data_IF_534075962010
#
_entry.id   IF_534075962010
#
_cell.length_a   1.000
_cell.length_b   1.000
_cell.length_c   1.000
_cell.angle_alpha   90.00
_cell.angle_beta   90.00
_cell.angle_gamma   90.00
#
_symmetry.space_group_name_H-M   'P 1'
#
loop_
_entity.id
_entity.type
_entity.pdbx_description
1 polymer ?
#
# COMPACT_ATOMS: atom_id res chain seq x y z
N UNK A 1 33.60 -16.40 -10.08
CA UNK A 1 32.68 -15.84 -9.11
C UNK A 1 32.14 -14.61 -9.25
N UNK A 2 32.72 -13.83 -9.64
CA UNK A 2 32.13 -12.16 -9.81
C UNK A 2 30.21 -12.10 -10.82
N UNK A 3 30.70 -13.10 -11.61
CA UNK A 3 29.34 -13.26 -12.34
C UNK A 3 27.90 -13.99 -11.50
N UNK A 4 28.29 -14.50 -10.99
CA UNK A 4 27.58 -15.51 -10.19
C UNK A 4 26.74 -14.38 -9.19
N UNK A 5 27.48 -13.67 -8.58
CA UNK A 5 27.30 -12.69 -7.29
C UNK A 5 26.89 -11.30 -8.26
N UNK A 6 26.97 -11.18 -9.52
CA UNK A 6 25.79 -10.12 -10.18
C UNK A 6 24.72 -10.41 -10.92
N UNK A 7 24.73 -11.36 -10.94
CA UNK A 7 23.21 -12.22 -11.42
C UNK A 7 22.55 -12.86 -10.22
N UNK A 8 22.76 -12.76 -8.73
CA UNK A 8 22.31 -13.13 -7.77
C UNK A 8 21.82 -11.53 -7.51
N UNK A 9 22.37 -10.67 -7.35
CA UNK A 9 22.08 -9.54 -6.99
C UNK A 9 21.03 -8.82 -7.95
N UNK A 10 21.30 -8.88 -9.11
CA UNK A 10 20.41 -8.53 -10.25
C UNK A 10 18.55 -9.26 -10.15
N UNK A 11 19.25 -10.69 -9.78
CA UNK A 11 17.97 -11.35 -9.66
C UNK A 11 17.11 -10.98 -8.30
N UNK A 12 17.58 -10.74 -7.15
CA UNK A 12 17.32 -9.60 -6.28
C UNK A 12 16.41 -8.65 -6.00
N UNK A 13 17.23 -8.00 -7.42
CA UNK A 13 16.71 -6.37 -7.24
C UNK A 13 15.57 -6.59 -8.27
N UNK A 14 14.66 -7.26 -8.85
CA UNK A 14 14.11 -8.13 -9.86
C UNK A 14 12.50 -8.68 -8.75
N UNK A 15 12.74 -9.33 -7.69
CA UNK A 15 12.26 -9.92 -6.74
C UNK A 15 11.54 -8.43 -5.93
N UNK A 16 12.46 -7.74 -5.93
CA UNK A 16 12.81 -6.56 -4.80
C UNK A 16 11.40 -5.76 -5.67
N UNK A 17 11.67 -5.41 -6.61
CA UNK A 17 10.82 -4.33 -7.49
C UNK A 17 9.80 -5.07 -7.57
N UNK A 18 9.61 -6.11 -7.64
CA UNK A 18 8.36 -7.02 -7.28
C UNK A 18 7.46 -7.05 -6.36
N UNK A 19 7.82 -7.12 -5.09
CA UNK A 19 7.32 -7.07 -3.76
C UNK A 19 6.82 -5.83 -3.84
N UNK A 20 8.07 -4.67 -4.04
CA UNK A 20 7.41 -3.59 -3.95
C UNK A 20 6.47 -2.99 -4.86
N UNK A 21 6.20 -3.79 -5.64
CA UNK A 21 4.52 -3.07 -6.53
C UNK A 21 3.58 -3.96 -5.84
N UNK A 22 3.84 -5.28 -5.37
CA UNK A 22 2.74 -5.89 -4.84
C UNK A 22 2.38 -5.15 -3.46
N UNK A 23 3.27 -4.55 -2.97
CA UNK A 23 3.01 -4.12 -1.66
C UNK A 23 2.14 -3.03 -1.75
N UNK A 24 2.52 -2.23 -2.71
CA UNK A 24 2.35 -0.90 -3.38
C UNK A 24 0.47 -0.83 -3.92
N UNK A 25 0.23 -1.99 -4.53
CA UNK A 25 -1.01 -2.16 -4.77
C UNK A 25 -1.78 -2.48 -4.06
N UNK A 26 -1.24 -3.87 -3.36
CA UNK A 26 -2.02 -4.13 -1.94
C UNK A 26 -2.27 -2.92 -0.92
N UNK A 27 -1.42 -2.31 -0.75
CA UNK A 27 -1.73 -0.75 0.44
C UNK A 27 -2.47 0.42 -0.51
N UNK A 28 -2.55 0.37 -1.91
CA UNK A 28 -3.56 1.20 -2.51
C UNK A 28 -4.68 0.56 -2.46
N UNK A 29 -4.95 -0.37 -3.00
CA UNK A 29 -6.67 -0.99 -3.73
C UNK A 29 -6.80 -1.97 -2.40
N UNK A 30 -6.61 -2.83 -1.26
CA UNK A 30 -6.82 -3.40 -0.35
C UNK A 30 -7.42 -3.02 0.57
N UNK A 31 -6.96 -1.49 0.83
CA UNK A 31 -8.06 -0.74 2.18
C UNK A 31 -9.00 -0.45 1.75
N UNK A 32 -9.33 0.07 0.45
CA UNK A 32 -10.55 0.38 -0.40
C UNK A 32 -11.46 -0.82 -0.42
N UNK A 33 -11.27 -1.86 -1.43
CA UNK A 33 -11.75 -3.00 -0.75
C UNK A 33 -12.37 -3.37 0.51
N UNK A 34 -11.63 -3.09 1.46
CA UNK A 34 -11.89 -3.50 2.84
C UNK A 34 -12.90 -2.91 3.31
N UNK A 35 -12.80 -1.36 3.14
CA UNK A 35 -13.73 -0.45 3.18
C UNK A 35 -15.40 -0.58 2.82
N UNK A 36 -14.87 -0.51 1.50
CA UNK A 36 -16.41 -1.67 0.99
C UNK A 36 -16.82 -2.67 1.50
N UNK A 37 -16.31 -3.64 1.32
CA UNK A 37 -17.02 -4.54 2.02
C UNK A 37 -17.42 -4.56 3.57
N UNK A 38 -16.37 -3.86 4.33
CA UNK A 38 -17.20 -3.74 5.57
C UNK A 38 -18.54 -2.97 5.69
N UNK A 39 -18.89 -1.91 4.78
CA UNK A 39 -20.10 -1.09 4.85
C UNK A 39 -20.93 -1.77 3.57
N UNK A 40 -20.85 -2.63 2.99
CA UNK A 40 -21.47 -3.07 1.72
C UNK A 40 -22.93 -4.02 2.36
N UNK A 41 -24.00 -3.52 2.22
CA UNK A 41 -25.28 -3.86 3.15
C UNK A 41 -26.12 -3.15 4.21
N UNK A 42 -25.46 -2.10 4.54
CA UNK A 42 -26.19 -1.23 5.58
C UNK A 42 -26.49 0.34 4.85
N UNK A 43 -27.67 0.30 4.96
CA UNK A 43 -28.62 1.68 4.41
C UNK A 43 -27.28 2.75 4.69
N UNK A 44 -26.97 3.73 3.90
CA UNK A 44 -26.54 4.72 4.42
C UNK A 44 -26.76 5.61 5.27
N UNK A 45 -26.87 5.60 6.46
CA UNK A 45 -27.20 6.43 7.88
C UNK A 45 -25.75 6.53 8.23
N UNK A 46 -24.84 7.51 8.94
CA UNK A 46 -23.56 7.48 9.50
C UNK A 46 -22.47 6.35 8.97
N UNK A 47 -22.44 5.27 8.81
CA UNK A 47 -21.63 4.63 8.13
C UNK A 47 -20.45 5.37 6.20
N UNK A 48 -21.88 5.74 5.56
CA UNK A 48 -21.08 5.73 4.56
C UNK A 48 -20.10 7.44 4.71
N UNK A 49 -20.18 8.43 6.01
CA UNK A 49 -19.33 9.07 6.55
C UNK A 49 -17.86 8.74 7.12
N UNK A 50 -18.28 7.44 7.85
CA UNK A 50 -16.95 7.25 8.30
C UNK A 50 -15.74 6.74 7.36
N UNK A 51 -16.65 6.16 6.21
CA UNK A 51 -15.86 5.16 5.38
C UNK A 51 -14.95 6.19 4.49
N UNK A 52 -15.29 7.51 4.36
CA UNK A 52 -15.09 8.42 3.60
C UNK A 52 -14.31 9.08 4.60
N UNK A 53 -14.35 9.18 6.08
CA UNK A 53 -13.30 9.75 7.28
C UNK A 53 -11.76 9.03 7.15
N UNK A 54 -12.52 7.21 7.35
CA UNK A 54 -10.94 6.20 7.18
C UNK A 54 -10.07 6.64 6.27
N UNK A 55 -11.31 6.82 4.98
CA UNK A 55 -10.50 6.65 3.77
C UNK A 55 -9.26 7.46 3.85
N UNK A 56 -10.05 8.77 3.92
CA UNK A 56 -9.04 10.22 4.20
C UNK A 56 -7.79 10.15 5.57
N UNK A 57 -8.25 9.46 5.76
CA UNK A 57 -6.86 9.16 7.36
C UNK A 57 -6.13 7.53 6.67
N UNK A 58 -6.88 7.21 6.11
CA UNK A 58 -5.30 6.29 5.74
C UNK A 58 -4.86 7.06 4.81
N UNK A 59 -5.09 7.67 3.41
CA UNK A 59 -4.09 8.62 2.55
C UNK A 59 -3.11 9.20 3.49
N UNK A 60 -3.75 9.98 4.69
CA UNK A 60 -3.12 10.70 5.19
C UNK A 60 -1.57 10.17 5.62
N UNK A 61 -1.81 8.83 6.65
CA UNK A 61 -0.87 7.95 7.43
C UNK A 61 -0.11 7.39 5.77
N UNK A 62 -0.42 7.24 4.47
CA UNK A 62 0.53 6.59 3.85
C UNK A 62 1.19 7.52 3.03
N UNK A 63 0.79 8.80 3.42
CA UNK A 63 1.43 10.26 2.81
C UNK A 63 2.72 10.55 3.67
N UNK A 64 2.63 10.70 4.95
CA UNK A 64 3.37 11.13 5.85
C UNK A 64 4.04 9.55 5.58
N UNK A 65 4.16 8.72 5.83
CA UNK A 65 4.81 7.73 5.74
C UNK A 65 6.12 7.17 4.62
N UNK A 66 5.67 7.59 3.66
CA UNK A 66 6.27 7.76 2.12
C UNK A 66 7.11 8.91 2.21
N UNK A 67 6.54 10.63 2.59
CA UNK A 67 7.45 11.47 3.09
C UNK A 67 8.25 11.52 3.88
N UNK A 68 8.12 10.21 5.12
CA UNK A 68 9.17 10.48 6.48
C UNK A 68 10.23 9.33 5.64
N UNK A 69 9.94 8.23 4.79
CA UNK A 69 10.87 7.20 4.21
C UNK A 69 12.12 8.34 3.22
N UNK A 70 11.08 8.86 2.75
CA UNK A 70 11.84 9.73 1.67
C UNK A 70 13.00 11.06 2.26
N UNK A 71 12.42 11.08 3.97
CA UNK A 71 13.54 12.15 3.97
C UNK A 71 14.39 11.34 4.79
N UNK A 72 14.30 9.86 4.77
CA UNK A 72 15.46 9.06 5.88
C UNK A 72 16.10 8.52 4.38
N UNK A 73 16.14 8.29 3.45
CA UNK A 73 16.56 7.86 2.20
C UNK A 73 17.66 9.02 1.58
#
# INVERSE_FOLDING_TARGET
>A
MEDILVLLLRLLGVIAQGVLYFVMEFLIKGPGYLIHRLFAGKHADLDGLFAIVFGIVFWVVVGLGAYFIYRLV
#
